data_IF_677993595004
#
_entry.id   IF_677993595004
#
_cell.length_a   1.000
_cell.length_b   1.000
_cell.length_c   1.000
_cell.angle_alpha   90.00
_cell.angle_beta   90.00
_cell.angle_gamma   90.00
#
_symmetry.space_group_name_H-M   'P 1'
#
loop_
_entity.id
_entity.type
_entity.pdbx_description
1 polymer ?
#
# COMPACT_ATOMS: atom_id res chain seq x y z
N UNK A 1 -8.72 8.09 11.40
CA UNK A 1 -8.14 6.68 10.77
C UNK A 1 -7.20 5.32 11.18
N UNK A 2 -7.25 5.62 12.71
CA UNK A 2 -6.32 4.36 13.55
C UNK A 2 -7.59 3.45 13.59
N UNK A 3 -8.91 3.99 14.12
CA UNK A 3 -9.65 3.46 14.70
C UNK A 3 -10.84 2.48 13.72
N UNK A 4 -10.58 3.03 12.36
CA UNK A 4 -11.54 2.98 11.27
C UNK A 4 -10.30 1.92 11.11
N UNK A 5 -8.72 1.88 10.67
CA UNK A 5 -8.56 0.35 10.14
C UNK A 5 -8.37 -0.13 11.65
N UNK A 6 -8.74 -0.59 12.72
CA UNK A 6 -8.37 -1.25 13.51
C UNK A 6 -10.00 -2.12 13.49
N UNK A 7 -10.86 -1.00 13.32
CA UNK A 7 -12.27 -1.33 13.30
C UNK A 7 -12.29 -2.87 11.99
N UNK A 8 -11.77 -2.11 11.13
CA UNK A 8 -11.91 -2.91 9.54
C UNK A 8 -11.28 -4.51 9.77
N UNK A 9 -10.05 -4.23 10.76
CA UNK A 9 -9.11 -5.51 11.04
C UNK A 9 -10.07 -6.49 12.31
N UNK A 10 -10.93 -5.71 13.16
CA UNK A 10 -11.95 -6.74 14.14
C UNK A 10 -12.92 -7.17 13.14
N UNK A 11 -13.19 -6.63 11.97
CA UNK A 11 -14.44 -7.28 11.15
C UNK A 11 -13.83 -8.48 9.88
N UNK A 12 -13.00 -8.42 10.19
CA UNK A 12 -12.25 -9.48 9.26
C UNK A 12 -12.81 -11.30 9.63
N UNK A 13 -13.51 -11.84 8.60
CA UNK A 13 -14.05 -13.32 9.01
C UNK A 13 -13.15 -14.26 8.92
N UNK A 14 -12.19 -14.81 8.08
CA UNK A 14 -10.59 -15.82 8.14
C UNK A 14 -10.20 -15.21 9.24
N UNK A 15 -10.09 -16.08 10.49
CA UNK A 15 -9.45 -16.03 11.46
C UNK A 15 -7.94 -15.97 11.22
N UNK A 16 -7.73 -16.35 10.33
CA UNK A 16 -5.89 -16.75 10.38
C UNK A 16 -5.55 -15.16 9.97
N UNK A 17 -6.18 -14.54 8.75
CA UNK A 17 -5.95 -13.59 8.39
C UNK A 17 -5.76 -12.51 9.84
N UNK A 18 -7.11 -12.27 10.49
CA UNK A 18 -7.35 -11.50 11.13
C UNK A 18 -6.47 -11.40 12.42
N UNK A 19 -5.77 -12.78 13.03
CA UNK A 19 -4.64 -13.31 13.92
C UNK A 19 -4.01 -12.42 13.15
N UNK A 20 -2.89 -12.46 11.96
CA UNK A 20 -1.69 -11.88 11.58
C UNK A 20 -2.11 -10.35 11.46
N UNK A 21 -2.96 -10.09 11.06
CA UNK A 21 -3.23 -8.06 11.04
C UNK A 21 -3.25 -7.66 12.25
N UNK A 22 -4.04 -8.50 13.44
CA UNK A 22 -4.05 -7.45 14.76
C UNK A 22 -2.34 -7.60 15.43
N UNK A 23 -1.68 -8.95 14.49
CA UNK A 23 -0.34 -9.01 15.26
C UNK A 23 0.49 -7.82 14.79
N UNK A 24 0.44 -7.32 13.27
CA UNK A 24 1.09 -6.18 12.73
C UNK A 24 0.47 -4.85 13.61
N UNK A 25 -0.74 -4.76 13.52
CA UNK A 25 -1.27 -3.58 14.02
C UNK A 25 -0.59 -3.44 15.88
N UNK A 26 -0.41 -4.72 16.69
CA UNK A 26 -0.15 -4.67 17.74
C UNK A 26 1.64 -4.15 17.87
N UNK A 27 2.46 -4.86 16.70
CA UNK A 27 3.92 -4.78 16.65
C UNK A 27 4.23 -3.38 16.10
N UNK A 28 3.24 -2.53 15.34
CA UNK A 28 3.93 -1.62 14.05
C UNK A 28 2.92 -1.02 14.29
N UNK A 29 1.81 -0.51 15.27
CA UNK A 29 1.27 0.51 14.74
C UNK A 29 1.30 1.59 15.35
N UNK A 30 2.24 2.06 16.46
CA UNK A 30 2.96 3.79 16.27
C UNK A 30 3.85 3.78 16.28
N UNK A 31 4.51 2.85 14.52
CA UNK A 31 5.07 3.80 13.41
C UNK A 31 4.37 3.42 12.19
N UNK A 32 3.12 2.87 12.08
CA UNK A 32 1.93 2.91 11.25
C UNK A 32 1.03 4.50 11.02
N UNK A 33 0.94 4.77 12.30
CA UNK A 33 0.21 6.07 12.66
C UNK A 33 0.90 7.42 12.30
N UNK A 34 2.28 7.30 11.88
CA UNK A 34 3.24 8.00 11.89
C UNK A 34 4.10 8.18 10.61
N UNK A 35 4.50 6.91 10.14
CA UNK A 35 5.16 6.53 8.54
C UNK A 35 4.04 7.40 7.38
N UNK A 36 5.30 7.66 6.57
CA UNK A 36 5.35 8.24 4.99
C UNK A 36 4.92 6.69 4.65
N UNK A 37 3.88 6.66 3.43
CA UNK A 37 3.56 6.10 2.60
C UNK A 37 4.97 6.07 1.33
N UNK A 38 5.85 7.29 0.92
CA UNK A 38 6.49 7.00 0.27
C UNK A 38 7.92 8.36 0.18
N UNK A 39 9.09 8.37 0.18
CA UNK A 39 10.22 9.13 0.55
C UNK A 39 9.44 10.21 -0.77
N UNK A 40 8.59 10.61 -1.66
CA UNK A 40 9.08 11.44 -2.39
C UNK A 40 7.60 11.58 -3.72
N UNK A 41 7.04 10.26 -3.67
CA UNK A 41 6.08 9.95 -4.94
C UNK A 41 4.66 10.46 -4.57
N UNK A 42 3.82 9.45 -3.44
CA UNK A 42 2.81 9.99 -2.71
C UNK A 42 2.32 9.39 -1.84
N UNK A 43 1.72 10.65 -0.50
CA UNK A 43 1.62 10.34 0.84
C UNK A 43 2.90 10.70 1.53
N UNK A 44 4.11 11.64 1.02
CA UNK A 44 5.53 11.80 1.69
C UNK A 44 5.40 12.14 3.00
N UNK A 45 4.79 12.19 3.87
CA UNK A 45 4.49 12.88 4.87
C UNK A 45 3.87 12.50 5.97
N UNK A 46 3.76 12.83 7.52
CA UNK A 46 3.57 11.98 8.76
C UNK A 46 2.07 11.31 8.63
N UNK A 47 1.94 10.47 8.44
CA UNK A 47 0.56 9.50 8.70
C UNK A 47 0.23 8.78 7.34
N UNK A 48 1.09 9.24 6.08
CA UNK A 48 0.64 9.30 5.00
C UNK A 48 0.54 7.64 4.73
N UNK A 49 1.41 6.33 5.58
CA UNK A 49 0.90 5.18 5.24
C UNK A 49 -0.13 4.57 5.58
N UNK A 50 -0.64 4.95 6.46
CA UNK A 50 -2.10 4.81 7.15
C UNK A 50 -3.39 5.50 6.14
N UNK A 51 -2.87 6.61 5.59
CA UNK A 51 -3.79 7.33 5.01
C UNK A 51 -4.33 6.22 3.67
N UNK A 52 -3.06 5.83 3.02
CA UNK A 52 -2.84 5.01 1.55
C UNK A 52 -3.58 3.92 2.16
N UNK A 53 -3.16 3.19 3.03
CA UNK A 53 -3.60 2.04 3.57
C UNK A 53 -4.84 1.87 3.76
N UNK A 54 -5.95 2.68 4.25
CA UNK A 54 -7.54 3.29 4.66
C UNK A 54 -7.97 2.72 2.98
N UNK A 55 -7.35 3.94 2.42
CA UNK A 55 -8.12 4.03 1.14
C UNK A 55 -7.77 3.18 0.10
N UNK A 56 -7.31 2.34 -0.08
CA UNK A 56 -7.00 0.88 -0.52
C UNK A 56 -7.83 -0.37 0.04
N UNK A 57 -8.22 0.25 1.31
CA UNK A 57 -8.85 -0.83 2.05
C UNK A 57 -10.44 -0.03 1.57
N UNK A 58 -10.82 0.82 1.48
CA UNK A 58 -12.25 1.61 0.98
C UNK A 58 -12.64 1.14 -0.36
N UNK A 59 -11.55 1.55 -1.19
CA UNK A 59 -12.00 1.33 -2.49
C UNK A 59 -11.85 -0.22 -2.69
N UNK A 60 -10.91 -0.94 -2.40
CA UNK A 60 -10.72 -2.71 -2.67
C UNK A 60 -11.91 -3.29 -1.82
N UNK A 61 -12.38 -2.87 -0.83
CA UNK A 61 -13.43 -3.23 -0.53
C UNK A 61 -14.91 -3.20 -1.21
N UNK A 62 -15.12 -1.97 -1.86
CA UNK A 62 -15.96 -2.04 -2.83
C UNK A 62 -15.65 -2.85 -4.04
N UNK A 63 -14.45 -2.77 -4.54
CA UNK A 63 -14.32 -3.60 -5.81
C UNK A 63 -14.46 -5.35 -5.32
N UNK A 64 -14.17 -5.42 -4.11
CA UNK A 64 -13.72 -7.18 -4.06
C UNK A 64 -15.78 -7.53 -3.74
N UNK A 65 -16.55 -6.83 -3.40
CA UNK A 65 -17.85 -6.72 -3.06
C UNK A 65 -18.55 -6.91 -4.69
N UNK A 66 -17.82 -6.03 -5.82
CA UNK A 66 -18.62 -5.40 -6.91
C UNK A 66 -18.33 -7.36 -7.68
N UNK A 67 -17.20 -7.86 -7.75
CA UNK A 67 -16.28 -8.68 -8.21
C UNK A 67 -16.16 -10.23 -8.03
N UNK A 68 -17.06 -9.97 -6.39
CA UNK A 68 -17.08 -11.44 -5.67
C UNK A 68 -15.80 -12.26 -5.40
N UNK A 69 -14.81 -11.57 -4.99
CA UNK A 69 -13.57 -11.83 -4.61
C UNK A 69 -13.05 -11.52 -2.83
N UNK A 70 -12.68 -12.13 -2.27
CA UNK A 70 -12.48 -12.49 -0.91
C UNK A 70 -11.89 -11.01 -0.44
N UNK A 71 -12.94 -10.31 0.66
CA UNK A 71 -12.57 -9.01 1.08
C UNK A 71 -11.63 -8.89 2.03
N UNK A 72 -11.29 -10.02 2.56
CA UNK A 72 -10.36 -9.97 3.56
C UNK A 72 -8.94 -10.48 2.81
N UNK A 73 -8.92 -11.11 2.33
CA UNK A 73 -7.71 -10.94 1.40
C UNK A 73 -7.30 -9.64 0.91
N UNK A 74 -7.98 -8.82 -0.16
CA UNK A 74 -7.85 -7.46 -0.31
C UNK A 74 -7.59 -6.85 0.55
N UNK A 75 -8.10 -6.57 2.03
CA UNK A 75 -7.82 -5.56 3.10
C UNK A 75 -6.39 -6.48 3.63
N UNK A 76 -6.10 -7.27 3.92
CA UNK A 76 -4.71 -8.10 4.24
C UNK A 76 -3.50 -7.63 3.10
N UNK A 77 -3.95 -7.53 1.98
CA UNK A 77 -3.32 -7.06 1.02
C UNK A 77 -2.56 -5.51 1.02
N UNK A 78 -3.65 -4.77 1.34
CA UNK A 78 -3.70 -3.34 1.87
C UNK A 78 -3.01 -2.69 2.82
N UNK A 79 -3.11 -4.00 3.74
CA UNK A 79 -2.08 -3.39 4.93
C UNK A 79 -0.58 -4.16 4.79
N UNK A 80 -0.53 -4.79 4.06
CA UNK A 80 0.80 -5.98 4.24
C UNK A 80 1.77 -5.30 2.70
N UNK A 81 0.89 -5.09 1.81
CA UNK A 81 2.05 -4.68 0.70
C UNK A 81 2.98 -3.97 0.66
N UNK A 82 2.83 -3.12 1.63
CA UNK A 82 3.91 -1.93 1.80
C UNK A 82 4.47 -1.78 3.51
N UNK A 83 3.79 -2.92 3.73
CA UNK A 83 4.54 -3.05 5.36
C UNK A 83 6.41 -3.01 5.13
N UNK A 84 6.93 -3.14 4.63
CA UNK A 84 8.59 -3.52 4.21
C UNK A 84 9.09 -2.00 4.31
N UNK A 85 7.82 -0.71 4.22
CA UNK A 85 8.46 0.29 4.10
C UNK A 85 8.91 0.82 5.49
N UNK A 86 8.55 -0.02 6.53
CA UNK A 86 8.58 0.32 7.80
C UNK A 86 10.38 0.12 8.08
N UNK A 87 11.25 -0.75 7.32
CA UNK A 87 12.99 -1.72 7.78
C UNK A 87 13.30 -1.03 6.81
N UNK A 88 12.32 -0.21 5.52
CA UNK A 88 13.70 0.10 4.21
C UNK A 88 13.87 1.95 4.62
N UNK A 89 13.07 2.21 5.65
CA UNK A 89 13.00 3.91 6.35
C UNK A 89 13.51 4.31 7.50
N UNK A 90 14.77 5.18 7.15
CA UNK A 90 15.19 5.44 8.72
C UNK A 90 14.55 6.12 9.11
N UNK A 91 14.26 6.99 10.91
CA UNK A 91 12.99 7.61 11.20
C UNK A 91 14.08 8.67 11.80
N UNK A 92 15.47 8.88 11.41
CA UNK A 92 16.38 9.81 12.37
C UNK A 92 16.56 11.23 11.72
N UNK A 93 15.21 12.09 11.37
CA UNK A 93 15.10 13.16 11.24
C UNK A 93 15.02 13.99 10.08
N UNK A 94 15.80 12.89 9.49
CA UNK A 94 15.46 12.97 7.65
C UNK A 94 15.32 11.39 7.10
N UNK A 95 14.15 11.56 6.25
CA UNK A 95 13.88 9.71 5.85
C UNK A 95 14.84 9.56 5.00
N UNK A 96 15.88 8.51 5.18
CA UNK A 96 16.90 7.99 4.90
C UNK A 96 16.50 6.51 4.97
N UNK A 97 17.46 5.94 3.45
CA UNK A 97 17.37 4.21 3.76
C UNK A 97 18.28 3.74 4.64
N UNK A 98 17.44 2.67 5.11
CA UNK A 98 17.89 1.76 6.07
C UNK A 98 19.29 1.16 5.35
N UNK A 99 20.30 0.27 5.93
CA UNK A 99 21.35 -0.73 5.49
C UNK A 99 20.47 -1.88 5.03
N UNK A 100 19.41 -2.64 5.30
CA UNK A 100 18.34 -3.09 4.52
C UNK A 100 17.73 -3.10 3.95
N UNK A 101 17.25 -1.77 3.92
CA UNK A 101 16.25 -0.84 2.55
C UNK A 101 16.90 -0.73 1.12
N UNK A 102 18.26 0.02 1.26
CA UNK A 102 19.02 -0.36 0.06
C UNK A 102 19.47 -1.23 -0.28
N UNK A 103 19.65 -2.66 0.62
CA UNK A 103 20.21 -3.99 -0.09
C UNK A 103 19.39 -4.63 -0.65
N UNK A 104 17.52 -4.75 0.14
CA UNK A 104 16.74 -5.82 0.46
C UNK A 104 15.57 -4.96 -0.36
N UNK A 105 15.25 -3.79 0.03
CA UNK A 105 14.05 -3.00 -0.33
C UNK A 105 12.95 -3.04 -0.44
N UNK A 106 11.82 -2.61 0.16
CA UNK A 106 10.90 -3.03 0.93
C UNK A 106 10.02 -4.41 0.62
N UNK A 107 9.93 -4.84 -0.95
CA UNK A 107 8.99 -5.72 -1.18
C UNK A 107 9.55 -7.25 -0.57
N UNK A 108 10.96 -7.13 -0.64
CA UNK A 108 11.63 -8.18 -0.16
C UNK A 108 11.52 -8.60 1.63
N UNK A 109 11.58 -7.55 2.10
CA UNK A 109 11.74 -6.73 3.13
C UNK A 109 10.36 -7.36 3.96
N UNK A 110 8.87 -6.63 3.34
CA UNK A 110 7.93 -6.88 3.22
C UNK A 110 7.02 -8.45 3.03
N UNK A 111 7.58 -9.05 2.15
CA UNK A 111 7.36 -10.93 2.68
C UNK A 111 8.10 -11.56 3.65
N UNK A 112 9.56 -11.06 4.02
CA UNK A 112 10.50 -11.35 5.40
C UNK A 112 9.18 -11.44 6.25
N UNK A 113 8.46 -10.37 6.33
CA UNK A 113 8.07 -9.98 7.79
C UNK A 113 6.91 -10.52 7.62
N UNK A 114 5.86 -10.92 6.48
CA UNK A 114 4.64 -11.68 6.60
C UNK A 114 5.07 -13.18 6.75
N UNK A 115 5.88 -13.59 6.52
CA UNK A 115 6.45 -15.33 6.51
C UNK A 115 7.18 -15.55 8.22
N UNK A 116 7.79 -14.29 8.28
CA UNK A 116 8.25 -14.14 10.10
C UNK A 116 6.75 -13.94 10.90
N UNK A 117 5.67 -13.32 10.49
CA UNK A 117 4.63 -13.28 11.46
C UNK A 117 3.12 -14.41 11.41
N UNK A 118 3.82 -15.21 10.14
CA UNK A 118 2.83 -16.26 10.00
C UNK A 118 3.34 -17.25 10.22
N UNK A 119 4.26 -17.70 10.08
CA UNK A 119 4.75 -18.85 11.40
C UNK A 119 4.86 -18.63 12.81
N UNK A 120 4.59 -17.66 13.34
CA UNK A 120 4.47 -17.54 14.95
C UNK A 120 2.96 -17.90 15.25
N UNK A 121 2.25 -17.89 13.85
CA UNK A 121 1.10 -18.63 14.23
C UNK A 121 0.67 -19.87 14.00
N UNK A 122 0.70 -20.52 15.18
CA UNK A 122 0.46 -22.34 15.09
C UNK A 122 -0.85 -22.20 14.01
N UNK A 123 -0.25 -23.40 12.96
CA UNK A 123 -1.41 -23.80 12.01
C UNK A 123 -1.61 -23.17 11.10
N UNK A 124 -0.97 -21.61 10.39
CA UNK A 124 -1.28 -21.08 9.54
C UNK A 124 -1.26 -21.97 8.45
N UNK A 125 -2.15 -22.26 7.61
CA UNK A 125 -2.28 -22.61 6.10
C UNK A 125 -1.00 -21.95 5.31
N UNK A 126 -0.27 -23.22 4.66
CA UNK A 126 0.25 -22.46 4.11
C UNK A 126 -0.05 -22.13 2.61
N UNK A 127 -1.26 -22.66 1.88
CA UNK A 127 -1.78 -21.67 0.83
C UNK A 127 -1.93 -20.03 1.08
N UNK A 128 -2.53 -20.01 2.28
CA UNK A 128 -2.90 -18.50 2.87
C UNK A 128 -1.40 -17.59 2.82
N UNK A 129 -0.68 -18.54 3.51
CA UNK A 129 0.60 -17.81 3.43
C UNK A 129 1.28 -17.44 2.07
N UNK A 130 1.42 -18.29 1.43
CA UNK A 130 1.47 -17.83 0.11
C UNK A 130 0.73 -17.15 -0.99
N UNK A 131 -0.31 -16.97 -0.49
CA UNK A 131 -1.13 -15.59 -1.17
C UNK A 131 -0.80 -14.54 -0.52
N UNK A 132 -0.90 -14.07 0.74
CA UNK A 132 -0.22 -13.33 1.07
C UNK A 132 0.93 -12.34 1.38
N UNK A 133 1.85 -13.43 0.58
CA UNK A 133 3.01 -13.21 -0.35
C UNK A 133 2.80 -12.82 -1.04
N UNK A 134 2.39 -13.41 -2.18
CA UNK A 134 2.21 -13.08 -2.86
C UNK A 134 1.44 -11.57 -3.45
N UNK A 135 0.20 -11.34 -2.59
CA UNK A 135 -0.19 -9.98 -2.54
C UNK A 135 0.82 -8.69 -2.62
N UNK A 136 1.98 -8.83 -1.62
CA UNK A 136 3.38 -8.40 -1.43
C UNK A 136 4.44 -7.99 -2.49
N UNK A 137 4.83 -9.31 -3.58
CA UNK A 137 5.47 -9.19 -4.55
C UNK A 137 5.26 -8.88 -5.58
N UNK A 138 4.02 -8.91 -5.90
CA UNK A 138 3.01 -8.20 -6.82
C UNK A 138 2.38 -7.07 -7.07
N UNK A 139 2.59 -6.39 -6.14
CA UNK A 139 1.46 -5.19 -5.83
C UNK A 139 1.64 -4.17 -6.58
N UNK A 140 3.20 -3.95 -7.30
CA UNK A 140 3.34 -3.02 -8.41
C UNK A 140 3.33 -3.50 -9.85
N UNK A 141 2.30 -4.75 -10.34
CA UNK A 141 1.44 -5.10 -11.29
C UNK A 141 2.38 -5.78 -12.34
N UNK A 142 3.83 -4.65 -12.39
CA UNK A 142 4.52 -5.56 -13.34
C UNK A 142 5.76 -6.01 -13.33
N UNK A 143 6.59 -6.34 -13.91
CA UNK A 143 8.38 -6.56 -13.74
C UNK A 143 8.91 -5.28 -14.32
N UNK A 144 8.40 -4.55 -15.13
CA UNK A 144 8.78 -2.91 -15.87
C UNK A 144 8.68 -2.41 -14.63
N UNK A 145 7.66 -2.45 -13.67
CA UNK A 145 7.39 -1.23 -12.59
C UNK A 145 7.83 -1.94 -11.12
N UNK A 146 8.94 -2.94 -11.08
CA UNK A 146 9.76 -3.40 -10.25
C UNK A 146 9.08 -4.26 -9.16
N UNK A 147 8.13 -4.89 -9.39
CA UNK A 147 7.51 -6.31 -9.22
C UNK A 147 8.31 -7.67 -9.40
N UNK A 148 8.76 -8.33 -8.71
CA UNK A 148 9.56 -9.75 -8.88
C UNK A 148 8.33 -9.93 -9.84
N UNK A 149 7.36 -10.35 -9.57
CA UNK A 149 6.28 -11.44 -10.14
C UNK A 149 4.90 -10.45 -10.71
N UNK A 150 4.13 -10.94 -11.88
CA UNK A 150 2.78 -10.52 -11.61
C UNK A 150 1.86 -10.58 -10.70
N UNK A 151 0.64 -9.69 -10.70
CA UNK A 151 -0.32 -10.55 -10.49
C UNK A 151 -0.85 -11.65 -10.67
N UNK A 152 -1.45 -12.86 -9.89
CA UNK A 152 -1.97 -14.22 -10.50
C UNK A 152 -3.33 -14.75 -10.18
N UNK A 153 -3.50 -13.70 -9.23
CA UNK A 153 -5.06 -13.70 -8.42
C UNK A 153 -6.19 -12.93 -8.09
N UNK A 154 -7.11 -12.51 -8.48
CA UNK A 154 -8.40 -11.42 -8.81
C UNK A 154 -8.19 -10.52 -7.72
N UNK A 155 -7.75 -11.06 -6.05
CA UNK A 155 -7.80 -10.25 -5.08
C UNK A 155 -5.93 -8.88 -5.83
N UNK A 156 -4.85 -9.79 -6.17
CA UNK A 156 -3.80 -9.00 -6.05
C UNK A 156 -3.89 -8.06 -7.45
N UNK A 157 -4.54 -8.93 -8.21
CA UNK A 157 -5.03 -7.41 -9.68
C UNK A 157 -5.65 -6.70 -8.73
N UNK A 158 -6.70 -6.70 -8.27
CA UNK A 158 -7.42 -5.66 -7.33
C UNK A 158 -6.67 -4.53 -6.56
N UNK A 159 -5.50 -5.24 -6.03
CA UNK A 159 -4.73 -4.70 -5.03
C UNK A 159 -3.63 -3.95 -5.75
N UNK A 160 -3.27 -4.09 -6.63
CA UNK A 160 -2.60 -3.49 -7.92
C UNK A 160 -2.86 -2.35 -8.41
N UNK A 161 -3.92 -2.58 -9.07
CA UNK A 161 -4.61 -1.47 -9.61
C UNK A 161 -5.13 -0.06 -8.60
N UNK A 162 -5.52 -0.83 -7.96
CA UNK A 162 -5.90 0.55 -6.62
C UNK A 162 -4.95 1.21 -6.20
N UNK A 163 -3.57 0.61 -5.63
CA UNK A 163 -2.10 1.11 -5.42
C UNK A 163 -1.84 1.95 -6.26
N UNK A 164 -2.07 1.57 -7.85
CA UNK A 164 -0.91 2.39 -8.85
C UNK A 164 -2.26 3.57 -9.52
N UNK A 165 -3.74 3.56 -8.93
CA UNK A 165 -4.48 4.02 -9.09
C UNK A 165 -4.46 5.52 -7.85
N UNK A 166 -4.19 5.03 -6.51
CA UNK A 166 -4.22 5.97 -5.40
C UNK A 166 -2.88 6.64 -6.10
N UNK A 167 -1.80 6.29 -6.23
CA UNK A 167 -0.55 7.03 -6.56
C UNK A 167 -1.00 8.06 -7.52
N UNK A 168 -1.19 7.84 -8.93
CA UNK A 168 -1.78 8.39 -9.92
C UNK A 168 -2.67 9.53 -9.35
N UNK A 169 -3.73 9.38 -8.99
CA UNK A 169 -4.70 10.71 -8.44
C UNK A 169 -3.85 11.47 -7.40
N UNK A 170 -2.87 11.39 -6.55
CA UNK A 170 -2.56 11.83 -5.74
C UNK A 170 -1.01 12.65 -6.11
N UNK A 171 -0.56 12.35 -7.51
CA UNK A 171 0.12 13.02 -8.36
C UNK A 171 -0.68 13.79 -9.00
N UNK A 172 -1.49 13.32 -9.99
CA UNK A 172 -2.39 13.99 -10.68
C UNK A 172 -3.02 16.27 -9.40
N UNK A 173 -3.37 15.57 -8.70
CA UNK A 173 -3.89 16.10 -7.72
C UNK A 173 -2.67 17.30 -7.27
N UNK A 174 -2.07 16.73 -6.84
CA UNK A 174 -0.84 18.05 -6.12
C UNK A 174 0.08 18.53 -7.72
N UNK A 175 0.57 18.08 -8.21
CA UNK A 175 0.75 19.11 -9.70
C UNK A 175 0.22 19.65 -10.10
N UNK A 176 -1.93 19.54 -10.16
CA UNK A 176 -2.70 20.53 -10.41
C UNK A 176 -2.60 22.01 -9.07
N UNK A 177 -2.21 21.40 -8.02
CA UNK A 177 -2.34 22.34 -6.83
C UNK A 177 -1.02 23.18 -7.10
N UNK A 178 -0.20 22.73 -7.61
CA UNK A 178 1.15 23.31 -7.59
C UNK A 178 2.02 23.83 -8.73
N UNK A 179 0.93 24.39 -9.61
CA UNK A 179 0.91 24.38 -11.15
C UNK A 179 0.67 25.74 -10.96
N UNK A 180 1.34 26.93 -11.00
CA UNK A 180 1.30 28.58 -11.18
C UNK A 180 1.49 29.10 -12.09
N UNK A 181 1.20 28.03 -13.74
CA UNK A 181 1.28 28.68 -15.19
C UNK A 181 -0.14 29.58 -15.47
N UNK A 182 0.06 30.07 -16.70
CA UNK A 182 -1.69 30.88 -17.18
C UNK A 182 -2.29 29.61 -17.65
N UNK A 183 -3.60 29.76 -18.02
CA UNK A 183 -4.16 29.22 -18.76
C UNK A 183 -4.74 27.96 -18.56
N UNK A 184 -5.61 26.99 -19.39
CA UNK A 184 -6.48 26.37 -19.08
C UNK A 184 -5.67 24.87 -18.39
N UNK A 185 -4.60 24.63 -18.68
CA UNK A 185 -3.91 23.59 -18.24
C UNK A 185 -2.21 23.54 -17.78
N UNK A 186 -2.33 22.64 -16.71
CA UNK A 186 -0.87 22.64 -16.47
C UNK A 186 0.21 22.68 -17.07
N UNK A 187 1.54 22.70 -16.87
CA UNK A 187 3.01 22.22 -17.03
C UNK A 187 2.97 20.79 -17.55
N UNK A 188 3.51 19.93 -18.44
CA UNK A 188 3.71 18.75 -19.00
C UNK A 188 4.09 17.91 -17.52
N UNK A 189 3.41 17.13 -17.30
CA UNK A 189 3.69 16.23 -16.00
C UNK A 189 4.58 14.99 -16.56
N UNK A 190 5.93 14.61 -16.33
CA UNK A 190 6.92 13.91 -16.55
C UNK A 190 6.21 12.34 -16.11
N UNK A 191 6.13 12.02 -14.94
CA UNK A 191 5.85 10.68 -14.86
C UNK A 191 3.96 10.41 -15.46
N UNK A 192 3.37 11.17 -15.55
CA UNK A 192 1.49 10.83 -16.20
C UNK A 192 1.93 10.90 -17.53
N UNK A 193 2.96 11.32 -17.80
CA UNK A 193 3.32 11.86 -19.49
C UNK A 193 1.85 12.61 -20.41
N UNK A 194 1.38 13.77 -19.85
CA UNK A 194 0.41 14.38 -20.39
C UNK A 194 0.51 16.29 -19.89
N UNK A 195 -0.44 16.68 -20.21
CA UNK A 195 -0.65 18.13 -19.60
C UNK A 195 -1.96 17.92 -18.72
N UNK A 196 -2.22 18.67 -17.64
CA UNK A 196 -4.07 18.52 -16.75
C UNK A 196 -4.71 19.73 -17.14
N UNK A 197 -5.71 19.07 -16.73
CA UNK A 197 -6.77 20.05 -17.10
C UNK A 197 -6.80 21.13 -16.05
N UNK A 198 -6.81 22.05 -15.31
CA UNK A 198 -7.22 23.06 -14.36
C UNK A 198 -8.67 22.99 -13.80
N UNK A 199 -9.15 22.74 -12.34
CA UNK A 199 -10.39 22.84 -12.41
C UNK A 199 -10.65 24.41 -12.82
N UNK A 200 -12.15 24.43 -13.36
CA UNK A 200 -12.37 25.76 -13.80
C UNK A 200 -12.64 25.97 -11.72
N UNK A 201 -13.16 27.04 -11.81
CA UNK A 201 -13.50 28.10 -10.77
C UNK A 201 -14.45 27.20 -10.00
N UNK A 202 -14.66 26.53 -9.08
CA UNK A 202 -15.78 26.15 -7.91
C UNK A 202 -16.39 26.84 -7.27
#
# INVERSE_FOLDING_TARGET
MWDELSGRVAAVQNPWIRQLLESVLQRHGERLKVWPAAMMVHHAYAGGLLEHILKLAEVGGGLAASYGVDPDLVLAGAILHDLGKLEELGHDGATTYSRSGNLLGHITLGVKMVGEMAAEIAGFPDDLRERLEHMVVSHHGARALGSPVEPMTEEALILSAIDDLDATLHQFKRHVREDSGEGEFTAYHTRLRRVLLKPSGR
#
